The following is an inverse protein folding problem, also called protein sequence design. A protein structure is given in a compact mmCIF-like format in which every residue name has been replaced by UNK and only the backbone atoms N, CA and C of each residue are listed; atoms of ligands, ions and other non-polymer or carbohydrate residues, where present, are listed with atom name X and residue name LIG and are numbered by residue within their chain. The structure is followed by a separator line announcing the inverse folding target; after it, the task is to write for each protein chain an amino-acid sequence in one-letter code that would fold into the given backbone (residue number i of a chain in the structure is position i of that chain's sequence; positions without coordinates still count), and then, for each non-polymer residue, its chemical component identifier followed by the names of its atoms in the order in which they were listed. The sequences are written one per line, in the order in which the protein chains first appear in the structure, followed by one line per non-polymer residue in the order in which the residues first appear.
data_IF_373351561996
#
_entry.id   IF_373351561996
#
_cell.length_a   1.000
_cell.length_b   1.000
_cell.length_c   1.000
_cell.angle_alpha   90.00
_cell.angle_beta   90.00
_cell.angle_gamma   90.00
#
_symmetry.space_group_name_H-M   'P 1'
#
loop_
_entity.id
_entity.type
_entity.pdbx_description
1 polymer ?
#
# COMPACT_ATOMS: atom_id res chain seq x y z
N UNK A 1 11.34 19.80 4.32
CA UNK A 1 12.41 19.23 3.33
C UNK A 1 11.31 17.71 3.69
N UNK A 2 11.81 16.66 2.60
CA UNK A 2 11.22 15.75 2.42
C UNK A 2 11.32 14.43 3.58
N UNK A 3 10.26 13.70 3.82
CA UNK A 3 10.09 12.99 5.12
C UNK A 3 11.58 11.89 5.27
N UNK A 4 11.94 11.69 6.03
CA UNK A 4 13.07 10.52 5.84
C UNK A 4 12.54 9.25 6.03
N UNK A 5 12.91 8.02 4.88
CA UNK A 5 12.05 6.62 5.34
C UNK A 5 12.88 6.00 6.42
N UNK A 6 13.71 6.24 6.72
CA UNK A 6 14.16 6.08 8.39
C UNK A 6 13.12 6.35 9.40
N UNK A 7 12.27 7.52 9.83
CA UNK A 7 11.46 7.88 10.69
C UNK A 7 10.17 6.56 10.56
N UNK A 8 10.10 6.79 8.90
CA UNK A 8 8.54 5.43 9.02
C UNK A 8 8.95 4.27 9.70
N UNK A 9 10.27 3.80 8.88
CA UNK A 9 10.96 2.71 10.06
C UNK A 9 10.89 2.37 11.13
N UNK A 10 10.92 3.39 11.79
CA UNK A 10 11.16 3.45 13.55
C UNK A 10 10.26 3.52 14.31
N UNK A 11 9.01 4.09 13.79
CA UNK A 11 7.62 3.72 13.71
C UNK A 11 6.85 2.32 13.67
N UNK A 12 7.60 1.88 12.37
CA UNK A 12 6.96 0.30 11.96
C UNK A 12 8.00 -0.53 13.02
N UNK A 13 9.22 -0.15 13.30
CA UNK A 13 9.63 -1.48 14.37
C UNK A 13 9.25 -1.58 15.86
N UNK A 14 8.78 0.04 16.31
CA UNK A 14 8.33 0.23 17.16
C UNK A 14 6.98 -0.57 17.57
N UNK A 15 6.10 -0.44 16.69
CA UNK A 15 4.66 -1.16 16.24
C UNK A 15 4.81 -2.74 16.08
N UNK A 16 5.72 -3.55 15.50
CA UNK A 16 5.91 -4.58 15.08
C UNK A 16 6.54 -5.05 17.06
N UNK A 17 7.75 -4.47 17.87
CA UNK A 17 8.24 -5.08 18.72
C UNK A 17 6.55 -4.80 19.80
N UNK A 18 5.97 -3.29 20.35
CA UNK A 18 4.59 -3.82 20.90
C UNK A 18 3.34 -4.51 20.78
N UNK A 19 3.38 -5.14 19.06
CA UNK A 19 2.52 -6.20 18.83
C UNK A 19 2.94 -7.61 18.93
N UNK A 20 4.19 -7.61 19.48
CA UNK A 20 4.93 -8.83 19.84
C UNK A 20 4.75 -8.80 21.38
N UNK A 21 4.53 -8.19 21.95
CA UNK A 21 4.56 -7.77 23.03
C UNK A 21 2.70 -7.69 23.88
N UNK A 22 1.76 -7.50 22.87
CA UNK A 22 0.68 -7.71 22.71
C UNK A 22 0.13 -6.53 23.49
N UNK A 23 1.05 -5.40 23.10
CA UNK A 23 0.51 -3.93 23.69
C UNK A 23 -0.29 -3.58 22.61
N UNK A 24 -0.87 -2.58 23.24
CA UNK A 24 -1.96 -1.20 21.87
C UNK A 24 -0.44 -0.16 21.48
N UNK A 25 -0.48 -0.15 20.24
CA UNK A 25 0.65 0.57 19.34
C UNK A 25 -0.03 2.37 19.00
N UNK A 26 -1.70 2.66 19.81
CA UNK A 26 -2.26 3.82 19.27
C UNK A 26 -1.37 5.03 20.00
N UNK A 27 -1.11 5.00 21.15
CA UNK A 27 -0.15 6.20 21.53
C UNK A 27 1.03 6.23 20.87
N UNK A 28 2.10 5.42 20.84
CA UNK A 28 2.79 5.18 20.39
C UNK A 28 2.92 6.36 18.80
N UNK A 29 1.80 5.68 18.15
CA UNK A 29 1.60 6.51 16.55
C UNK A 29 1.11 7.76 16.86
N UNK A 30 -0.27 7.94 17.98
CA UNK A 30 -0.47 9.32 18.00
C UNK A 30 0.98 10.00 18.64
N UNK A 31 1.86 9.99 19.28
CA UNK A 31 3.19 10.77 19.76
C UNK A 31 4.13 10.83 18.72
N UNK A 32 4.40 9.76 17.96
CA UNK A 32 5.30 10.35 16.50
C UNK A 32 4.20 11.04 15.66
N UNK A 33 3.45 11.08 15.19
CA UNK A 33 2.97 12.06 14.49
C UNK A 33 2.73 13.59 15.39
N UNK A 34 2.91 13.41 16.44
CA UNK A 34 3.24 14.84 17.43
C UNK A 34 4.54 15.20 17.06
N UNK A 35 5.23 14.45 17.19
CA UNK A 35 6.49 14.25 17.30
C UNK A 35 7.56 15.38 16.19
N UNK A 36 6.53 14.57 14.97
CA UNK A 36 7.00 14.91 13.41
C UNK A 36 6.32 15.68 13.19
N UNK A 37 5.25 16.52 13.76
CA UNK A 37 4.49 17.27 13.15
C UNK A 37 4.94 18.61 12.29
N UNK A 38 6.21 19.24 12.20
CA UNK A 38 6.69 19.83 11.67
C UNK A 38 7.39 19.81 10.68
N UNK A 39 7.28 18.49 10.37
CA UNK A 39 8.49 18.02 8.94
C UNK A 39 6.97 17.43 8.64
N UNK A 40 5.62 16.67 8.74
CA UNK A 40 4.53 16.54 8.31
C UNK A 40 4.14 17.60 7.66
N UNK A 41 3.82 19.33 8.08
CA UNK A 41 3.35 20.03 7.87
C UNK A 41 3.83 20.86 6.87
N UNK A 42 5.40 20.72 6.75
CA UNK A 42 6.18 21.52 5.82
C UNK A 42 5.86 21.40 4.18
N UNK A 43 5.70 22.49 3.67
CA UNK A 43 5.24 22.84 2.22
C UNK A 43 5.70 22.05 1.09
N UNK A 44 6.88 21.26 1.43
CA UNK A 44 7.63 20.47 0.64
C UNK A 44 7.33 18.69 0.90
N UNK A 45 6.35 18.73 2.03
CA UNK A 45 6.36 17.24 2.58
C UNK A 45 5.09 16.89 1.52
N UNK A 46 5.06 15.88 0.99
CA UNK A 46 3.96 14.31 0.62
C UNK A 46 3.12 13.66 1.04
N UNK A 47 1.87 14.53 2.03
CA UNK A 47 1.35 13.77 2.48
C UNK A 47 0.62 12.47 1.90
N UNK A 48 0.83 12.20 0.47
CA UNK A 48 0.13 11.25 0.04
C UNK A 48 1.05 9.91 -0.20
N UNK A 49 2.40 10.56 0.04
CA UNK A 49 3.38 9.76 -0.27
C UNK A 49 3.81 8.38 1.25
N UNK A 50 3.56 9.85 2.25
CA UNK A 50 3.85 8.95 3.78
C UNK A 50 2.72 8.23 3.84
N UNK A 51 1.53 8.33 3.60
CA UNK A 51 0.63 7.57 3.88
C UNK A 51 0.39 6.42 3.13
N UNK A 52 1.17 6.37 1.65
CA UNK A 52 0.98 5.55 1.13
C UNK A 52 2.18 4.34 1.24
N UNK A 53 3.32 5.29 2.08
CA UNK A 53 4.17 4.43 2.40
C UNK A 53 4.14 3.68 3.94
N UNK A 54 2.82 4.12 4.46
CA UNK A 54 2.06 3.90 6.02
C UNK A 54 1.27 2.78 5.86
N UNK A 55 0.26 3.00 5.04
CA UNK A 55 -0.53 2.16 4.03
C UNK A 55 -0.77 1.43 2.54
N UNK A 56 0.32 0.60 2.38
CA UNK A 56 0.63 0.33 1.07
C UNK A 56 -0.53 -0.40 0.35
N UNK A 57 -1.26 -1.38 1.19
CA UNK A 57 -2.24 -2.11 1.16
C UNK A 57 -4.24 -0.95 0.56
N UNK A 58 -4.00 0.03 1.02
CA UNK A 58 -4.90 0.95 0.47
C UNK A 58 -4.60 1.88 -0.82
N UNK A 59 -2.95 1.34 -1.60
CA UNK A 59 -3.04 1.95 -3.02
C UNK A 59 -3.23 0.66 -3.91
N UNK A 60 -4.49 0.26 -4.17
CA UNK A 60 -4.50 -1.33 -4.78
C UNK A 60 -4.84 -0.51 -6.32
N UNK A 61 -4.26 1.02 -6.91
CA UNK A 61 -4.51 0.83 -7.84
C UNK A 61 -3.18 1.19 -8.67
N UNK A 62 -2.15 0.69 -7.62
CA UNK A 62 -0.48 0.31 -8.25
C UNK A 62 -0.59 -0.76 -8.15
N UNK A 63 -0.31 -1.70 -9.04
CA UNK A 63 0.49 -3.03 -9.76
C UNK A 63 2.12 -3.02 -10.30
N UNK A 64 2.99 -3.55 -9.11
CA UNK A 64 4.13 -3.43 -9.15
C UNK A 64 4.99 -4.99 -10.29
N UNK A 65 4.18 -5.62 -10.49
CA UNK A 65 4.77 -7.05 -11.05
C UNK A 65 5.74 -7.73 -9.93
N UNK A 66 6.07 -7.30 -8.61
CA UNK A 66 7.79 -7.67 -8.44
C UNK A 66 6.83 -8.49 -7.76
N UNK A 67 7.46 -10.20 -7.26
CA UNK A 67 7.13 -11.22 -6.47
C UNK A 67 9.00 -11.67 -6.13
N UNK A 68 8.69 -11.97 -4.93
CA UNK A 68 10.10 -12.78 -4.37
C UNK A 68 11.17 -12.83 -4.78
N UNK A 69 11.55 -13.78 -6.33
CA UNK A 69 12.43 -14.27 -6.94
C UNK A 69 12.87 -12.82 -7.19
N UNK A 70 11.99 -12.12 -7.90
CA UNK A 70 12.18 -10.74 -8.81
C UNK A 70 12.94 -9.48 -7.68
N UNK A 71 12.42 -9.81 -6.71
CA UNK A 71 12.73 -9.14 -5.29
C UNK A 71 14.39 -9.20 -5.34
N UNK A 72 14.71 -10.59 -4.54
CA UNK A 72 16.13 -11.10 -4.75
C UNK A 72 16.58 -10.95 -5.62
N UNK A 73 16.69 -10.81 -7.11
CA UNK A 73 17.21 -10.34 -7.80
C UNK A 73 17.55 -8.82 -7.87
N UNK A 74 16.56 -8.12 -7.34
CA UNK A 74 17.00 -6.88 -7.36
C UNK A 74 17.93 -6.38 -6.54
N UNK A 75 17.35 -6.72 -5.07
CA UNK A 75 18.42 -6.85 -4.04
C UNK A 75 19.65 -7.30 -3.89
N UNK A 76 20.06 -8.63 -4.74
CA UNK A 76 21.31 -9.56 -5.06
C UNK A 76 22.32 -8.13 -5.83
N UNK A 77 21.38 -7.30 -7.35
CA UNK A 77 22.58 -7.17 -8.06
C UNK A 77 22.88 -5.19 -7.51
N UNK A 78 21.21 -5.02 -6.29
CA UNK A 78 21.42 -3.18 -5.56
C UNK A 78 23.01 -3.21 -4.84
N UNK A 79 22.79 -4.53 -4.15
CA UNK A 79 24.17 -4.85 -2.74
C UNK A 79 25.43 -5.34 -3.36
N UNK A 80 25.54 -5.53 -4.99
CA UNK A 80 26.67 -6.38 -5.66
C UNK A 80 26.94 -7.67 -4.91
N UNK A 81 25.98 -8.26 -4.68
CA UNK A 81 26.53 -9.95 -4.19
C UNK A 81 27.25 -10.71 -4.72
N UNK A 82 27.93 -11.51 -4.03
CA UNK A 82 29.11 -12.20 -4.40
C UNK A 82 27.86 -13.73 -4.68
N UNK A 83 28.64 -15.04 -4.84
CA UNK A 83 27.54 -16.47 -4.83
C UNK A 83 27.16 -16.94 -3.44
N UNK A 84 28.44 -16.66 -2.56
CA UNK A 84 27.95 -17.24 -1.19
C UNK A 84 26.99 -15.85 -0.71
N UNK A 85 26.61 -14.76 -0.64
CA UNK A 85 25.93 -14.10 -0.42
C UNK A 85 24.53 -14.39 -1.15
N UNK A 86 24.72 -14.33 -2.47
CA UNK A 86 23.34 -14.50 -2.55
C UNK A 86 22.50 -16.01 -2.25
N UNK A 87 23.29 -16.77 -1.87
CA UNK A 87 22.80 -18.23 -1.24
C UNK A 87 22.53 -18.01 0.20
N UNK A 88 23.29 -17.05 0.87
CA UNK A 88 22.55 -16.53 2.02
C UNK A 88 21.02 -15.88 2.03
N UNK A 89 20.96 -14.94 0.98
CA UNK A 89 19.58 -14.23 0.77
C UNK A 89 18.62 -14.85 0.14
N UNK A 90 19.16 -16.01 -0.42
CA UNK A 90 17.77 -16.68 -1.11
C UNK A 90 17.88 -18.19 0.23
N UNK A 91 18.00 -18.01 1.71
CA UNK A 91 17.91 -18.90 2.90
C UNK A 91 16.40 -18.53 2.90
N UNK A 92 15.30 -17.63 2.79
CA UNK A 92 13.81 -17.77 2.94
C UNK A 92 12.98 -19.12 2.02
N UNK A 93 14.00 -19.38 1.04
CA UNK A 93 12.90 -20.29 0.20
C UNK A 93 13.57 -22.18 0.75
N UNK A 94 14.53 -21.99 2.08
CA UNK A 94 14.35 -23.28 3.30
C UNK A 94 12.98 -23.17 3.80
N UNK A 95 12.17 -24.50 3.68
CA UNK A 95 11.18 -24.70 4.57
C UNK A 95 11.41 -25.22 5.97
N UNK A 96 10.96 -24.74 6.71
CA UNK A 96 11.22 -25.02 8.33
C UNK A 96 11.84 -24.04 9.18
N UNK A 97 12.65 -22.51 8.37
CA UNK A 97 13.46 -21.85 9.01
C UNK A 97 13.22 -20.93 9.51
N UNK A 98 11.49 -20.63 9.27
CA UNK A 98 10.46 -19.32 9.55
C UNK A 98 11.46 -17.93 8.94
N UNK A 99 12.40 -18.10 8.22
CA UNK A 99 12.81 -16.56 7.70
C UNK A 99 11.95 -16.05 6.40
N UNK A 100 12.13 -14.93 6.28
CA UNK A 100 11.56 -14.02 4.35
C UNK A 100 12.97 -13.46 4.13
N UNK A 101 12.75 -13.13 3.27
CA UNK A 101 13.70 -12.44 2.18
C UNK A 101 14.23 -11.24 2.83
N UNK A 102 13.02 -10.37 3.54
CA UNK A 102 13.54 -9.29 4.58
C UNK A 102 14.99 -9.65 5.40
N UNK A 103 14.21 -10.81 6.46
CA UNK A 103 15.59 -11.46 7.77
C UNK A 103 16.47 -11.38 6.57
N UNK A 104 16.76 -12.03 5.82
CA UNK A 104 18.00 -12.56 4.88
C UNK A 104 18.61 -11.33 4.17
N UNK A 105 17.98 -10.10 4.09
CA UNK A 105 18.66 -8.93 3.44
C UNK A 105 19.47 -8.32 4.70
N UNK A 106 18.58 -7.90 6.18
CA UNK A 106 18.77 -7.64 7.16
C UNK A 106 20.54 -7.94 7.71
N UNK A 107 19.84 -9.22 7.40
CA UNK A 107 21.39 -10.27 8.00
C UNK A 107 22.80 -9.65 7.18
N UNK A 108 22.85 -9.92 5.93
CA UNK A 108 23.50 -9.44 5.09
C UNK A 108 23.92 -7.91 5.63
N UNK A 109 23.24 -7.18 5.49
CA UNK A 109 23.43 -5.39 5.75
C UNK A 109 23.99 -5.77 7.26
N UNK A 110 23.73 -6.43 7.95
CA UNK A 110 24.23 -6.44 9.04
C UNK A 110 25.86 -6.73 9.60
N UNK A 111 26.06 -7.90 8.62
CA UNK A 111 27.70 -8.06 8.03
C UNK A 111 28.48 -6.93 7.39
N UNK A 112 27.95 -6.89 6.37
CA UNK A 112 28.24 -5.55 5.33
C UNK A 112 27.11 -4.32 5.23
N UNK A 113 27.31 -3.11 5.75
CA UNK A 113 26.07 -2.55 5.76
C UNK A 113 26.78 -1.66 4.62
N UNK A 114 25.55 -0.78 3.75
CA UNK A 114 25.74 -0.20 2.54
C UNK A 114 26.50 1.29 3.40
N UNK A 115 27.03 1.92 2.41
CA UNK A 115 28.07 3.06 2.62
C UNK A 115 27.31 4.22 3.65
N UNK A 116 27.72 4.89 4.14
CA UNK A 116 27.03 5.86 5.35
C UNK A 116 26.94 7.34 3.93
N UNK A 117 25.71 7.60 3.55
CA UNK A 117 25.68 8.71 2.84
C UNK A 117 25.28 9.98 4.13
N UNK A 118 25.41 11.17 3.51
CA UNK A 118 25.18 12.20 4.03
C UNK A 118 23.61 12.01 3.80
N UNK A 119 23.54 13.52 5.42
CA UNK A 119 21.96 13.60 5.15
C UNK A 119 21.32 13.80 4.40
N UNK A 120 21.83 15.09 2.89
CA UNK A 120 21.14 15.30 1.87
C UNK A 120 20.65 13.90 1.12
N UNK A 121 21.16 12.95 1.35
CA UNK A 121 21.21 11.52 0.37
C UNK A 121 20.48 10.31 1.44
N UNK A 122 19.80 10.58 2.09
CA UNK A 122 19.17 9.54 2.60
C UNK A 122 17.75 9.28 1.99
N UNK A 123 17.31 8.34 1.75
CA UNK A 123 16.06 7.80 1.15
C UNK A 123 15.22 8.66 1.74
N UNK A 124 14.10 9.22 1.20
CA UNK A 124 12.78 10.17 1.49
C UNK A 124 11.76 9.12 1.13
N UNK A 125 10.41 9.68 2.21
CA UNK A 125 8.70 9.00 1.63
C UNK A 125 8.59 9.03 0.26
N UNK A 126 8.56 10.89 -0.17
CA UNK A 126 8.65 11.45 -1.08
C UNK A 126 9.13 10.35 -2.91
N UNK A 127 10.74 9.99 -2.17
CA UNK A 127 11.61 10.05 -3.26
C UNK A 127 11.33 8.09 -3.71
N UNK A 128 10.83 7.53 -2.58
CA UNK A 128 10.70 5.89 -2.65
C UNK A 128 8.74 5.81 -3.27
N UNK A 129 8.11 6.89 -2.89
CA UNK A 129 6.71 6.84 -3.21
C UNK A 129 6.92 7.01 -5.22
N UNK A 130 7.79 8.33 -5.82
CA UNK A 130 7.83 8.30 -7.16
C UNK A 130 8.60 7.25 -7.21
N UNK A 131 9.14 6.65 -7.35
CA UNK A 131 10.08 5.38 -7.87
C UNK A 131 9.04 4.27 -7.89
N UNK A 132 8.56 3.92 -6.67
CA UNK A 132 7.07 3.03 -6.89
C UNK A 132 6.16 3.11 -7.70
N UNK A 133 5.70 4.92 -7.73
CA UNK A 133 4.57 5.40 -8.84
C UNK A 133 5.29 4.88 -10.50
N UNK A 134 6.64 5.10 -10.69
CA UNK A 134 7.34 5.41 -11.57
C UNK A 134 6.94 4.02 -12.20
N UNK A 135 7.34 3.21 -11.85
CA UNK A 135 6.90 1.38 -11.91
C UNK A 135 5.76 1.04 -11.92
N UNK A 136 4.96 1.52 -11.34
CA UNK A 136 3.33 0.84 -11.53
C UNK A 136 2.81 1.90 -12.71
N UNK A 137 3.24 3.31 -12.96
CA UNK A 137 2.78 3.53 -14.30
C UNK A 137 3.11 2.66 -16.08
N UNK A 138 4.49 1.73 -15.58
CA UNK A 138 4.61 1.26 -16.94
C UNK A 138 3.38 -0.32 -16.89
N UNK A 139 2.97 -0.39 -15.84
CA UNK A 139 2.32 -1.63 -15.78
C UNK A 139 0.89 -1.62 -16.16
N UNK A 140 0.53 -2.74 -17.37
CA UNK A 140 -0.83 -2.94 -17.65
C UNK A 140 -2.29 -2.94 -16.78
N UNK A 141 -1.62 -3.52 -15.80
CA UNK A 141 -2.46 -3.85 -14.78
C UNK A 141 -3.22 -2.95 -13.87
N UNK A 142 -1.65 -1.64 -13.57
CA UNK A 142 -2.31 -0.63 -12.64
C UNK A 142 -3.39 0.01 -13.21
N UNK A 143 -3.90 0.88 -12.24
CA UNK A 143 -5.53 1.83 -12.31
C UNK A 143 -4.97 2.77 -13.97
N UNK A 144 -6.00 3.11 -14.47
CA UNK A 144 -5.62 4.17 -16.15
C UNK A 144 -5.36 5.43 -15.32
N UNK A 145 -5.32 6.20 -14.28
CA UNK A 145 -4.77 6.92 -13.84
C UNK A 145 -3.26 7.12 -13.34
N UNK A 146 -2.88 6.01 -13.31
CA UNK A 146 -1.76 5.74 -12.91
C UNK A 146 -0.74 5.06 -13.81
N UNK A 147 -1.24 4.62 -15.12
CA UNK A 147 -0.52 4.27 -16.37
C UNK A 147 -0.48 5.87 -17.09
N UNK A 148 -1.80 6.68 -17.23
CA UNK A 148 -1.76 7.82 -17.99
C UNK A 148 -0.98 8.93 -17.04
N UNK A 149 -0.26 8.93 -15.68
CA UNK A 149 0.58 10.07 -15.32
C UNK A 149 2.04 9.58 -16.37
N UNK A 150 2.36 10.92 -17.26
CA UNK A 150 3.55 10.96 -17.55
C UNK A 150 4.76 10.67 -16.28
N UNK A 151 5.00 10.05 -15.62
CA UNK A 151 6.18 9.98 -14.62
C UNK A 151 7.59 10.29 -15.63
N UNK A 152 8.12 11.81 -15.67
CA UNK A 152 9.07 11.98 -15.70
C UNK A 152 10.79 10.89 -15.57
N UNK A 153 10.11 9.40 -15.82
CA UNK A 153 11.38 8.73 -15.62
C UNK A 153 12.11 8.15 -16.60
N UNK A 154 13.18 8.19 -16.10
CA UNK A 154 14.71 7.92 -17.35
C UNK A 154 14.31 5.98 -17.60
N UNK A 155 14.83 6.40 -19.02
CA UNK A 155 14.63 5.08 -20.04
C UNK A 155 14.79 3.48 -19.35
N UNK A 156 15.51 3.75 -17.62
CA UNK A 156 16.10 2.29 -17.06
C UNK A 156 15.27 1.85 -16.31
N UNK A 157 14.57 0.58 -16.53
CA UNK A 157 14.17 -0.56 -16.16
C UNK A 157 14.35 -0.76 -14.47
N UNK A 158 13.53 -1.02 -13.36
CA UNK A 158 14.18 -1.62 -12.00
C UNK A 158 15.15 -1.04 -11.13
N UNK A 159 16.23 -0.16 -12.20
CA UNK A 159 17.57 0.15 -11.47
C UNK A 159 17.11 1.31 -10.24
N UNK A 160 16.20 2.25 -10.89
CA UNK A 160 16.00 3.05 -9.65
C UNK A 160 15.41 2.54 -7.88
N UNK A 161 15.12 1.12 -8.14
CA UNK A 161 14.54 1.04 -6.99
C UNK A 161 15.66 0.31 -6.52
N UNK A 162 16.95 -0.58 -7.24
CA UNK A 162 18.09 -0.88 -6.89
C UNK A 162 18.87 0.28 -6.13
N UNK A 163 18.83 1.52 -6.67
CA UNK A 163 19.85 2.96 -6.04
C UNK A 163 19.17 3.60 -4.47
N UNK A 164 17.55 2.86 -4.75
CA UNK A 164 16.97 2.97 -3.36
C UNK A 164 17.68 2.25 -2.27
N UNK A 165 17.75 0.61 -3.00
CA UNK A 165 18.14 -0.35 -2.14
C UNK A 165 19.76 0.17 -1.35
N UNK A 166 20.85 0.44 -2.70
CA UNK A 166 22.30 0.73 -2.49
C UNK A 166 21.77 1.89 -0.67
N UNK A 167 21.38 2.16 -0.99
CA UNK A 167 21.12 3.73 0.74
C UNK A 167 20.31 3.11 1.58
N UNK A 168 19.21 2.37 1.51
CA UNK A 168 18.52 1.73 2.55
C UNK A 168 20.10 1.90 3.97
N UNK A 169 20.03 1.93 4.99
CA UNK A 169 20.83 1.53 5.92
C UNK A 169 20.52 0.08 6.98
N UNK A 170 21.32 -0.80 7.59
CA UNK A 170 20.40 -1.82 8.38
C UNK A 170 18.83 -1.64 9.17
N UNK A 171 19.21 -0.60 9.95
CA UNK A 171 17.38 -0.16 10.44
C UNK A 171 16.45 0.33 9.61
N UNK A 172 16.19 0.09 8.31
CA UNK A 172 15.39 0.17 7.55
C UNK A 172 14.80 -1.00 6.49
N UNK A 173 15.08 -2.34 7.14
CA UNK A 173 14.79 -3.50 6.37
C UNK A 173 14.26 -4.31 7.13
N UNK A 174 13.81 -3.82 8.74
CA UNK A 174 13.04 -4.97 9.72
C UNK A 174 11.26 -4.98 8.80
N UNK A 175 11.24 -3.77 8.36
CA UNK A 175 9.29 -3.81 7.69
C UNK A 175 9.13 -4.49 6.38
N UNK A 176 9.62 -5.10 5.86
CA UNK A 176 9.61 -5.59 5.00
C UNK A 176 8.66 -7.20 5.19
N UNK A 177 9.09 -7.57 6.56
CA UNK A 177 8.16 -8.80 7.27
C UNK A 177 6.71 -8.33 7.95
N UNK A 178 6.11 -8.71 6.97
CA UNK A 178 4.38 -9.24 7.32
C UNK A 178 3.93 -7.95 7.00
N UNK A 179 2.94 -8.34 5.99
CA UNK A 179 1.39 -8.21 6.04
C UNK A 179 0.93 -6.81 6.99
N UNK A 180 1.54 -5.71 6.15
CA UNK A 180 1.63 -4.25 6.61
C UNK A 180 -0.12 -4.22 7.07
N UNK A 181 0.47 -3.61 9.20
CA UNK A 181 -1.08 -4.03 9.69
C UNK A 181 -2.17 -3.50 9.71
N UNK A 182 -2.58 -4.89 9.48
CA UNK A 182 -4.18 -5.05 9.31
C UNK A 182 -4.52 -4.51 10.69
N UNK A 183 -4.33 -3.76 11.53
CA UNK A 183 -4.35 -2.93 12.63
C UNK A 183 -3.39 -1.59 12.95
N UNK A 184 -3.70 -1.19 11.91
CA UNK A 184 -3.83 0.15 12.44
C UNK A 184 -4.89 0.30 12.57
N UNK A 185 -5.85 -0.06 14.44
CA UNK A 185 -7.21 -0.04 14.96
C UNK A 185 -7.43 1.41 14.40
N UNK A 186 -8.30 1.49 13.83
CA UNK A 186 -9.15 2.75 13.35
C UNK A 186 -8.86 3.36 14.63
N UNK A 187 -8.91 4.72 14.90
CA UNK A 187 -8.83 5.39 15.56
C UNK A 187 -10.16 5.88 15.64
N UNK A 188 -10.91 5.84 16.20
CA UNK A 188 -12.54 6.19 16.36
C UNK A 188 -12.52 7.56 14.87
N UNK A 189 -12.70 8.11 14.43
CA UNK A 189 -12.81 9.10 13.83
C UNK A 189 -13.89 10.09 14.55
N UNK A 190 -13.59 10.57 15.16
CA UNK A 190 -14.58 11.73 15.95
C UNK A 190 -15.67 11.91 14.93
N UNK A 191 -17.20 12.20 15.46
CA UNK A 191 -18.38 12.31 15.02
C UNK A 191 -18.07 13.70 13.87
N UNK A 192 -17.12 14.70 14.53
CA UNK A 192 -16.97 15.81 13.81
C UNK A 192 -16.10 16.21 12.61
N UNK A 193 -15.48 14.89 12.86
CA UNK A 193 -14.50 14.80 11.43
C UNK A 193 -15.01 13.74 10.56
N UNK A 194 -16.05 12.92 10.53
CA UNK A 194 -16.50 12.86 9.99
C UNK A 194 -17.78 13.04 8.93
N UNK A 195 -18.12 14.46 9.45
CA UNK A 195 -19.23 15.59 8.96
C UNK A 195 -18.87 16.30 7.94
N UNK A 196 -16.90 16.22 7.81
CA UNK A 196 -16.04 16.91 7.03
C UNK A 196 -16.04 16.18 5.45
N UNK A 197 -16.41 14.92 5.60
CA UNK A 197 -15.81 13.92 4.82
C UNK A 197 -17.20 13.50 3.60
N UNK A 198 -17.59 13.87 2.42
CA UNK A 198 -18.33 13.47 1.48
C UNK A 198 -17.69 12.80 0.71
N UNK A 199 -18.63 12.03 0.18
CA UNK A 199 -18.26 11.30 -0.71
C UNK A 199 -18.39 11.58 -2.32
N UNK A 200 -17.20 11.16 -3.14
CA UNK A 200 -16.64 12.25 -4.12
C UNK A 200 -16.77 10.80 -5.45
N UNK A 201 -17.37 11.46 -6.52
CA UNK A 201 -16.55 10.16 -7.60
C UNK A 201 -15.56 10.29 -7.98
N UNK A 202 -15.27 9.04 -8.33
CA UNK A 202 -13.91 8.58 -8.52
C UNK A 202 -12.78 8.15 -6.92
N UNK A 203 -13.84 8.22 -6.10
CA UNK A 203 -13.03 7.43 -4.83
C UNK A 203 -14.17 6.31 -4.51
N UNK A 204 -13.68 5.34 -4.13
CA UNK A 204 -14.76 4.36 -4.05
C UNK A 204 -14.74 4.09 -2.27
N UNK A 205 -16.12 3.91 -2.12
CA UNK A 205 -16.27 4.00 -0.76
C UNK A 205 -16.68 2.87 -0.59
N UNK A 206 -16.12 3.02 1.01
CA UNK A 206 -15.79 1.61 2.04
C UNK A 206 -17.00 0.50 1.57
N UNK A 207 -16.84 -0.70 2.15
CA UNK A 207 -17.56 -1.21 2.24
C UNK A 207 -18.54 -1.24 3.59
N UNK A 208 -19.85 -1.65 3.88
CA UNK A 208 -19.94 -2.12 5.23
C UNK A 208 -20.29 -3.19 5.43
N UNK A 209 -19.92 -3.31 7.01
CA UNK A 209 -19.84 -4.43 7.32
C UNK A 209 -20.55 -5.52 7.93
N UNK A 210 -20.16 -6.96 7.39
CA UNK A 210 -21.21 -7.77 7.45
C UNK A 210 -21.01 -8.49 8.50
N UNK A 211 -22.20 -9.17 9.73
CA UNK A 211 -22.42 -10.39 10.91
C UNK A 211 -22.39 -11.39 9.85
N UNK A 212 -22.16 -12.65 9.66
CA UNK A 212 -22.32 -13.89 9.39
C UNK A 212 -23.02 -14.81 10.14
N UNK A 213 -24.46 -14.42 10.20
CA UNK A 213 -25.56 -15.79 10.83
C UNK A 213 -25.52 -16.68 10.67
N UNK A 214 -25.72 -17.68 11.83
CA UNK A 214 -25.62 -18.91 11.63
C UNK A 214 -26.90 -19.62 11.88
N UNK A 215 -27.68 -19.24 11.91
CA UNK A 215 -29.44 -19.42 11.75
C UNK A 215 -30.02 -18.32 11.49
N UNK A 216 -31.36 -18.77 10.78
CA UNK A 216 -32.55 -17.79 11.05
C UNK A 216 -32.46 -16.59 12.22
N UNK A 217 -32.85 -17.67 13.42
CA UNK A 217 -32.51 -17.22 14.83
C UNK A 217 -31.75 -16.38 15.03
N UNK A 218 -30.78 -16.86 14.63
CA UNK A 218 -29.52 -15.85 15.43
C UNK A 218 -29.03 -14.33 14.37
N UNK A 219 -29.73 -14.50 12.89
CA UNK A 219 -30.02 -13.45 12.24
C UNK A 219 -31.29 -12.38 13.08
N UNK A 220 -31.94 -13.22 13.49
CA UNK A 220 -33.23 -11.79 14.19
C UNK A 220 -32.91 -11.33 15.87
N UNK A 221 -32.10 -12.12 16.26
CA UNK A 221 -31.03 -11.99 17.37
C UNK A 221 -30.13 -11.05 17.21
N UNK A 222 -28.92 -10.60 15.87
CA UNK A 222 -27.74 -9.84 15.68
C UNK A 222 -28.97 -8.28 14.88
N UNK A 223 -29.98 -8.60 14.21
CA UNK A 223 -30.65 -7.45 13.88
C UNK A 223 -31.96 -6.86 15.28
N UNK A 224 -32.45 -5.68 14.49
CA UNK A 224 -33.34 -5.12 15.55
C UNK A 224 -34.38 -3.99 14.50
N UNK A 225 -35.43 -4.30 14.87
CA UNK A 225 -36.68 -3.52 14.06
C UNK A 225 -36.92 -3.95 12.71
N UNK A 226 -37.82 -3.53 11.88
CA UNK A 226 -37.94 -4.13 10.52
C UNK A 226 -36.57 -4.03 9.72
N UNK A 227 -36.27 -5.56 9.09
CA UNK A 227 -35.33 -5.66 8.05
C UNK A 227 -35.76 -6.07 6.69
N UNK A 228 -34.70 -5.51 5.85
CA UNK A 228 -35.09 -5.93 4.29
C UNK A 228 -34.38 -7.41 4.08
N UNK A 229 -34.70 -8.26 3.49
CA UNK A 229 -33.83 -9.49 2.81
C UNK A 229 -34.20 -9.52 1.58
N UNK A 230 -32.55 -9.69 0.85
CA UNK A 230 -32.34 -10.02 -0.21
C UNK A 230 -31.55 -10.96 -0.29
N UNK A 231 -31.24 -11.55 -1.67
CA UNK A 231 -30.88 -12.60 -2.09
C UNK A 231 -29.55 -12.30 -2.33
N UNK A 232 -28.48 -12.90 -1.49
CA UNK A 232 -27.00 -13.10 -1.67
C UNK A 232 -26.74 -13.55 -2.92
N UNK A 233 -26.48 -12.86 -4.18
CA UNK A 233 -26.01 -13.29 -4.84
C UNK A 233 -24.38 -13.92 -5.12
N UNK A 234 -24.62 -14.85 -5.83
CA UNK A 234 -23.06 -15.44 -6.39
C UNK A 234 -22.47 -14.51 -7.54
N UNK A 235 -21.49 -14.14 -6.86
CA UNK A 235 -20.71 -13.00 -8.16
C UNK A 235 -19.61 -12.19 -7.46
N UNK A 236 -19.04 -11.45 -8.78
CA UNK A 236 -18.42 -9.99 -7.87
C UNK A 236 -18.95 -8.94 -7.11
N UNK A 237 -18.52 -8.20 -6.35
CA UNK A 237 -18.97 -7.14 -5.88
C UNK A 237 -18.24 -5.59 -6.95
N UNK A 238 -18.72 -4.94 -6.99
CA UNK A 238 -18.29 -3.64 -8.02
C UNK A 238 -19.35 -3.09 -7.43
N UNK A 239 -18.37 -1.46 -7.35
CA UNK A 239 -18.79 -0.38 -7.29
C UNK A 239 -18.86 0.38 -8.22
N UNK A 240 -20.22 0.89 -8.79
CA UNK A 240 -20.17 1.72 -9.88
C UNK A 240 -20.58 3.20 -9.55
N UNK A 241 -19.30 3.83 -10.30
CA UNK A 241 -19.46 5.74 -9.93
C UNK A 241 -20.34 6.02 -11.55
N UNK A 242 -20.92 6.78 -11.48
CA UNK A 242 -21.62 7.56 -13.20
C UNK A 242 -21.43 8.93 -12.43
N UNK A 243 -20.67 9.75 -13.88
CA UNK A 243 -20.70 10.77 -13.65
C UNK A 243 -21.40 11.34 -14.94
N UNK A 244 -22.89 12.11 -14.60
CA UNK A 244 -23.78 11.64 -15.44
C UNK A 244 -23.29 13.45 -16.16
N UNK A 245 -22.35 14.59 -15.50
CA UNK A 245 -22.69 15.97 -16.29
C UNK A 245 -21.42 15.66 -17.19
N UNK A 246 -20.75 14.72 -17.34
CA UNK A 246 -19.44 14.55 -18.30
C UNK A 246 -20.57 14.13 -20.02
N UNK A 247 -20.25 14.23 -21.13
CA UNK A 247 -20.90 14.22 -22.57
C UNK A 247 -19.99 13.28 -23.20
N UNK A 248 -20.05 12.13 -23.69
CA UNK A 248 -20.76 10.68 -22.87
C UNK A 248 -20.93 11.03 -21.01
N UNK A 249 -21.88 10.06 -20.47
CA UNK A 249 -21.88 9.89 -19.20
C UNK A 249 -20.21 9.74 -18.93
N UNK A 250 -19.49 9.54 -18.12
CA UNK A 250 -18.42 8.29 -17.87
C UNK A 250 -18.90 7.46 -16.50
N UNK A 251 -18.24 6.16 -17.07
CA UNK A 251 -18.90 5.47 -15.92
C UNK A 251 -17.41 4.90 -15.32
N UNK A 252 -17.10 4.87 -13.87
CA UNK A 252 -16.24 3.95 -13.17
C UNK A 252 -16.22 2.98 -12.72
N UNK A 253 -15.94 1.93 -12.29
CA UNK A 253 -16.22 0.67 -11.77
C UNK A 253 -15.33 0.10 -10.83
N UNK A 254 -15.36 0.64 -9.62
CA UNK A 254 -14.76 -0.53 -8.15
C UNK A 254 -14.50 -1.87 -8.32
N UNK A 255 -13.89 -2.80 -7.64
CA UNK A 255 -13.50 -4.25 -7.56
C UNK A 255 -14.07 -3.63 -6.01
N UNK A 256 -14.54 -5.53 -5.35
CA UNK A 256 -14.06 -5.35 -3.83
C UNK A 256 -12.96 -4.96 -3.17
N UNK A 257 -11.80 -4.88 -3.73
CA UNK A 257 -10.96 -4.70 -3.42
C UNK A 257 -10.62 -2.90 -3.24
N UNK A 258 -10.70 -2.63 -3.84
CA UNK A 258 -10.45 -1.19 -4.60
C UNK A 258 -9.60 -0.78 -5.52
N UNK A 259 -9.87 -1.57 -5.92
CA UNK A 259 -9.17 -1.14 -7.92
C UNK A 259 -9.86 -1.23 -8.85
N UNK A 260 -9.50 0.12 -9.15
CA UNK A 260 -10.39 0.60 -10.77
C UNK A 260 -10.20 -0.53 -11.39
N UNK A 261 -11.05 -1.41 -12.18
CA UNK A 261 -11.34 -2.21 -12.79
C UNK A 261 -12.67 -1.74 -14.06
N UNK A 262 -12.52 -0.53 -14.27
CA UNK A 262 -13.35 -0.09 -15.24
C UNK A 262 -12.83 -1.19 -16.63
N UNK A 263 -11.46 -0.61 -17.15
CA UNK A 263 -11.23 -1.71 -18.14
C UNK A 263 -11.63 -3.03 -18.55
N UNK A 264 -11.62 -3.78 -17.24
CA UNK A 264 -11.74 -5.07 -16.99
C UNK A 264 -13.50 -5.42 -17.49
N UNK A 265 -14.04 -4.25 -17.02
CA UNK A 265 -15.91 -4.58 -17.21
C UNK A 265 -16.28 -3.63 -18.39
N UNK A 266 -15.38 -3.39 -19.65
CA UNK A 266 -16.11 -2.62 -20.28
C UNK A 266 -17.35 -2.97 -21.49
N UNK A 267 -17.42 -4.27 -21.05
CA UNK A 267 -18.58 -5.13 -21.41
C UNK A 267 -20.11 -4.40 -20.54
N UNK A 268 -19.76 -4.03 -19.35
CA UNK A 268 -21.32 -2.66 -19.36
C UNK A 268 -21.43 -1.26 -19.22
N UNK A 269 -20.10 -0.66 -19.98
CA UNK A 269 -20.28 0.49 -20.63
C UNK A 269 -21.09 0.45 -21.92
N UNK A 270 -21.29 -0.17 -22.64
CA UNK A 270 -22.01 -0.60 -23.92
C UNK A 270 -23.89 -0.57 -23.57
N UNK A 271 -24.12 -0.49 -22.08
CA UNK A 271 -25.19 -0.55 -21.75
C UNK A 271 -25.84 0.14 -21.39
N UNK A 272 -24.92 1.39 -21.12
CA UNK A 272 -24.87 2.68 -20.64
C UNK A 272 -24.56 3.94 -21.85
N UNK A 273 -24.81 3.70 -22.84
CA UNK A 273 -24.67 4.77 -24.00
C UNK A 273 -23.34 5.15 -24.39
N UNK A 274 -22.38 4.63 -24.25
CA UNK A 274 -20.73 4.97 -24.58
C UNK A 274 -21.38 4.30 -25.96
N UNK A 275 -20.91 5.25 -27.31
CA UNK A 275 -20.78 3.88 -28.55
C UNK A 275 -19.43 3.58 -28.64
N UNK A 276 -19.54 2.17 -29.09
CA UNK A 276 -18.45 1.17 -29.26
C UNK A 276 -17.68 1.89 -30.28
N UNK A 277 -16.52 1.99 -29.51
CA UNK A 277 -15.17 2.05 -30.54
C UNK A 277 -14.35 1.07 -31.04
#
# INVERSE_FOLDING_TARGET
MPIPFALVCDLLDECHRLRLAQKPNAKVVADWFVNHRSLIDAQDADLAALLSTLLPEKRTDRVYCIRDASLERIVGRALMLGASRLAELARYKQPGLGLDLADCTERILTVTPNPSYSAKHQVSVEELDETLHGLASRIKWSSPAIRSSHASFSSRDRTDLEGVYRRLTIHVIQDAKGKLANSVCPVPLTNSMLASVSPRLGIKVGRQNWFKARSIKHCVSLGHGHMSVEKKLDGEYCQIHVNVTSRPPSIQIFSKSGKDSTEDRQALRGYAGEPST
#
